data_IF_265062319762
#
_entry.id   IF_265062319762
#
_cell.length_a   1.000
_cell.length_b   1.000
_cell.length_c   1.000
_cell.angle_alpha   90.00
_cell.angle_beta   90.00
_cell.angle_gamma   90.00
#
_symmetry.space_group_name_H-M   'P 1'
#
loop_
_entity.id
_entity.type
_entity.pdbx_description
1 polymer ?
#
# COMPACT_ATOMS: atom_id res chain seq x y z
N UNK A 1 -18.14 -12.09 14.43
CA UNK A 1 -16.37 -11.93 14.76
C UNK A 1 -15.99 -11.81 13.46
N UNK A 2 -15.03 -11.48 12.74
CA UNK A 2 -14.82 -11.67 11.69
C UNK A 2 -13.31 -12.01 11.53
N UNK A 3 -13.14 -13.39 11.59
CA UNK A 3 -11.40 -14.10 11.85
C UNK A 3 -10.87 -13.83 10.28
N UNK A 4 -10.86 -12.57 9.89
CA UNK A 4 -9.99 -12.27 9.02
C UNK A 4 -8.54 -11.98 9.15
N UNK A 5 -7.43 -13.02 8.37
CA UNK A 5 -6.14 -13.07 8.69
C UNK A 5 -5.62 -11.45 8.82
N UNK A 6 -5.01 -10.94 9.44
CA UNK A 6 -4.62 -9.80 10.10
C UNK A 6 -3.48 -9.57 8.73
N UNK A 7 -2.64 -10.46 8.53
CA UNK A 7 -1.81 -10.46 7.08
C UNK A 7 -2.26 -11.11 5.98
N UNK A 8 -2.44 -10.34 4.91
CA UNK A 8 -2.84 -11.07 3.64
C UNK A 8 -2.19 -10.53 2.73
N UNK A 9 -1.64 -11.56 1.90
CA UNK A 9 -0.93 -11.37 0.09
C UNK A 9 -2.15 -10.80 -0.67
N UNK A 10 -1.45 -10.16 -1.89
CA UNK A 10 -2.23 -8.97 -2.64
C UNK A 10 -3.44 -10.22 -3.47
N UNK A 11 -3.24 -11.25 -3.78
CA UNK A 11 -3.88 -12.37 -4.38
C UNK A 11 -4.97 -12.72 -3.62
N UNK A 12 -4.61 -12.48 -2.48
CA UNK A 12 -6.31 -13.00 -1.66
C UNK A 12 -7.18 -11.87 -1.58
N UNK A 13 -7.00 -10.76 -1.73
CA UNK A 13 -8.09 -9.55 -2.45
C UNK A 13 -8.34 -9.65 -3.59
N UNK A 14 -7.20 -9.57 -4.71
CA UNK A 14 -7.06 -9.26 -6.30
C UNK A 14 -7.26 -10.48 -6.80
N UNK A 15 -7.63 -11.88 -7.06
CA UNK A 15 -8.15 -13.57 -7.36
C UNK A 15 -7.65 -13.11 -8.97
N UNK A 16 -8.55 -12.12 -9.47
CA UNK A 16 -8.45 -11.90 -10.73
C UNK A 16 -7.37 -10.96 -11.34
N UNK A 17 -6.45 -10.80 -10.59
CA UNK A 17 -5.38 -10.16 -11.11
C UNK A 17 -3.85 -10.98 -11.04
N UNK A 18 -3.85 -11.35 -12.17
CA UNK A 18 -2.69 -12.43 -12.41
C UNK A 18 -1.14 -11.41 -12.01
N UNK A 19 -1.36 -10.17 -12.34
CA UNK A 19 0.09 -9.75 -11.64
C UNK A 19 0.26 -9.59 -10.40
N UNK A 20 -0.50 -10.18 -9.68
CA UNK A 20 -0.52 -10.34 -7.87
C UNK A 20 0.15 -11.74 -7.46
N UNK A 21 0.08 -12.86 -8.40
CA UNK A 21 0.23 -14.04 -7.72
C UNK A 21 1.96 -14.25 -7.79
N UNK A 22 2.76 -13.25 -8.44
CA UNK A 22 3.96 -13.30 -8.27
C UNK A 22 4.52 -12.11 -7.05
N UNK A 23 4.00 -11.56 -6.64
CA UNK A 23 3.97 -10.61 -5.36
C UNK A 23 4.36 -11.07 -4.11
N UNK A 24 5.68 -11.55 -3.52
CA UNK A 24 6.10 -11.86 -1.95
C UNK A 24 6.57 -10.90 -1.51
N UNK A 25 6.41 -9.52 -1.73
CA UNK A 25 7.10 -8.29 -0.90
C UNK A 25 6.46 -7.11 -0.12
N UNK A 26 5.79 -7.47 -0.91
CA UNK A 26 4.50 -6.26 -0.28
C UNK A 26 2.97 -6.94 0.20
N UNK A 27 2.26 -6.60 1.57
CA UNK A 27 1.51 -7.27 1.97
C UNK A 27 -0.23 -6.51 2.28
N UNK A 28 -1.05 -6.63 2.69
CA UNK A 28 -2.34 -6.07 3.01
C UNK A 28 -2.13 -6.06 4.54
N UNK A 29 -2.23 -5.52 5.53
CA UNK A 29 -2.64 -5.46 6.95
C UNK A 29 -3.89 -4.90 7.13
N UNK A 30 -4.68 -5.96 7.66
CA UNK A 30 -6.61 -5.87 7.94
C UNK A 30 -7.01 -5.81 5.85
N UNK A 31 -8.02 -4.95 6.28
CA UNK A 31 -8.43 -4.78 4.40
C UNK A 31 -8.39 -3.64 4.16
N UNK A 32 -7.61 -2.97 4.80
CA UNK A 32 -7.75 -1.42 4.26
C UNK A 32 -6.16 -0.82 4.20
N UNK A 33 -5.21 -1.55 4.55
CA UNK A 33 -3.78 -1.06 4.47
C UNK A 33 -3.02 -1.96 3.99
N UNK A 34 -1.91 -0.96 2.57
CA UNK A 34 -0.87 -1.97 2.11
C UNK A 34 0.26 -1.46 2.53
N UNK A 35 1.38 -2.39 3.03
CA UNK A 35 2.65 -2.06 4.08
C UNK A 35 3.69 -2.85 2.66
N UNK A 36 4.66 -2.03 2.49
CA UNK A 36 5.75 -1.93 1.56
C UNK A 36 7.35 -2.55 2.19
N UNK A 37 7.79 -3.19 2.67
CA UNK A 37 8.96 -3.52 3.56
C UNK A 37 9.93 -3.35 2.33
N UNK A 38 11.14 -2.53 3.55
CA UNK A 38 12.52 -2.16 2.76
C UNK A 38 13.58 -3.69 2.98
N UNK A 39 13.10 -4.82 2.17
CA UNK A 39 13.65 -5.63 1.98
C UNK A 39 15.57 -5.75 2.30
N UNK A 40 16.44 -5.35 1.44
CA UNK A 40 17.58 -5.25 1.10
C UNK A 40 18.68 -3.90 2.19
N UNK A 41 19.76 -4.37 2.59
CA UNK A 41 20.59 -3.47 3.48
C UNK A 41 21.24 -2.67 2.62
N UNK A 42 21.01 -1.00 2.75
CA UNK A 42 21.62 -0.08 1.79
C UNK A 42 20.68 0.67 0.76
N UNK A 43 19.71 -0.44 0.55
CA UNK A 43 18.41 0.38 -0.58
C UNK A 43 18.08 1.16 0.32
N UNK A 44 17.92 2.41 -1.38
CA UNK A 44 17.14 3.90 -0.89
C UNK A 44 16.28 4.26 -1.53
N UNK A 45 15.28 2.72 -2.45
CA UNK A 45 14.37 2.84 -2.84
C UNK A 45 13.77 0.91 -2.60
N UNK A 46 12.01 1.38 -2.99
CA UNK A 46 11.65 -0.18 -2.61
C UNK A 46 10.51 0.46 -4.27
N UNK A 47 10.48 -0.88 -4.94
CA UNK A 47 9.28 -0.89 -5.95
C UNK A 47 8.47 -2.18 -5.23
N UNK A 48 6.82 -1.35 -5.48
CA UNK A 48 5.88 -1.89 -5.32
C UNK A 48 4.59 -1.92 -6.41
N UNK A 49 4.38 -3.32 -6.58
CA UNK A 49 2.86 -3.07 -7.32
C UNK A 49 1.67 -2.58 -6.70
N UNK A 50 1.15 -1.46 -7.52
CA UNK A 50 0.07 -0.60 -7.32
C UNK A 50 -1.70 -1.45 -7.91
N UNK A 51 -2.43 -2.10 -7.15
CA UNK A 51 -3.84 -2.88 -7.77
C UNK A 51 -4.27 -1.94 -8.34
N UNK A 52 -5.36 -1.86 -9.72
CA UNK A 52 -5.82 -0.86 -10.36
C UNK A 52 -7.10 -0.64 -9.92
N UNK A 53 -7.30 -1.95 -8.90
CA UNK A 53 -9.08 -1.97 -8.39
C UNK A 53 -9.83 -0.94 -7.80
N UNK A 54 -8.89 -0.50 -6.78
CA UNK A 54 -8.73 0.79 -6.01
C UNK A 54 -8.14 1.81 -6.02
N UNK A 55 -8.83 2.67 -5.51
CA UNK A 55 -7.54 4.32 -4.85
C UNK A 55 -6.85 3.72 -3.96
N UNK A 56 -5.67 4.21 -3.88
CA UNK A 56 -4.92 4.34 -2.67
C UNK A 56 -4.15 5.20 -2.26
N UNK A 57 -3.87 6.03 -1.47
CA UNK A 57 -3.16 7.03 -0.74
C UNK A 57 -2.18 6.86 0.15
N UNK A 58 -1.02 7.80 0.01
CA UNK A 58 0.29 7.56 0.71
C UNK A 58 -0.20 8.26 2.33
N UNK A 59 0.22 7.19 3.51
CA UNK A 59 0.07 7.29 4.67
C UNK A 59 1.86 8.26 5.34
N UNK A 60 2.49 8.10 4.17
CA UNK A 60 3.75 8.94 4.75
C UNK A 60 3.53 10.60 4.73
N UNK A 61 4.57 10.86 5.59
CA UNK A 61 4.19 12.32 6.37
C UNK A 61 5.63 13.31 5.03
N UNK A 62 6.29 12.38 3.77
CA UNK A 62 6.60 13.17 3.19
C UNK A 62 5.57 14.07 2.02
N UNK A 63 6.17 14.47 0.83
CA UNK A 63 5.34 15.04 0.35
C UNK A 63 4.64 14.88 -0.81
N UNK A 64 3.81 13.45 -0.44
CA UNK A 64 2.88 12.83 -1.55
C UNK A 64 1.53 12.18 -0.32
N UNK A 65 1.66 12.87 1.00
CA UNK A 65 0.57 12.37 2.05
C UNK A 65 -0.92 12.70 1.53
N UNK A 66 -1.77 11.79 1.68
CA UNK A 66 -2.95 11.75 1.42
C UNK A 66 -3.09 12.09 0.11
N UNK A 67 -2.21 12.21 -1.08
CA UNK A 67 -2.24 11.89 -2.53
C UNK A 67 -2.77 10.47 -3.11
N UNK A 68 -4.04 10.53 -3.94
CA UNK A 68 -4.53 9.55 -4.68
C UNK A 68 -3.21 9.50 -5.58
N UNK A 69 -2.82 7.75 -5.62
CA UNK A 69 -2.17 7.07 -6.71
C UNK A 69 -3.28 6.91 -7.99
N UNK A 70 -2.48 6.89 -9.09
CA UNK A 70 -3.50 6.78 -9.88
C UNK A 70 -3.66 5.17 -10.38
N UNK A 71 -5.49 4.68 -11.19
CA UNK A 71 -5.62 3.57 -11.02
C UNK A 71 -5.41 2.65 -11.96
N UNK A 72 -4.05 2.98 -12.59
CA UNK A 72 -3.88 1.92 -13.48
C UNK A 72 -2.80 1.02 -12.90
N UNK A 73 -2.47 -0.85 -13.28
CA UNK A 73 -1.73 -1.51 -12.95
C UNK A 73 -0.57 -1.31 -13.71
N UNK A 74 0.51 -0.88 -12.21
CA UNK A 74 1.82 0.18 -12.04
C UNK A 74 2.57 -0.45 -11.01
N UNK A 75 3.76 -0.68 -11.44
CA UNK A 75 4.75 -0.87 -10.61
C UNK A 75 5.42 0.86 -10.09
N UNK A 76 5.14 1.01 -8.84
CA UNK A 76 5.44 2.27 -8.22
C UNK A 76 7.03 2.35 -7.55
N UNK A 77 7.95 2.99 -7.57
CA UNK A 77 8.93 3.15 -6.97
C UNK A 77 8.68 4.16 -5.77
N UNK A 78 9.20 3.75 -4.38
CA UNK A 78 9.21 4.80 -3.42
C UNK A 78 10.33 5.33 -2.81
N UNK A 79 10.50 5.76 -2.12
CA UNK A 79 11.73 6.29 -1.53
C UNK A 79 12.05 5.63 0.07
N UNK A 80 12.91 4.98 -0.23
CA UNK A 80 12.82 3.99 1.35
C UNK A 80 14.43 4.60 1.96
N UNK A 81 15.21 5.84 2.23
CA UNK A 81 15.80 5.93 2.98
C UNK A 81 15.90 5.58 4.78
N UNK A 82 17.05 5.69 5.43
CA UNK A 82 17.14 4.90 6.57
C UNK A 82 16.61 6.07 7.64
N UNK A 83 16.62 7.37 7.13
CA UNK A 83 15.75 8.23 7.39
C UNK A 83 14.40 8.72 7.45
N UNK A 84 13.61 7.82 6.90
CA UNK A 84 12.15 8.15 6.51
C UNK A 84 11.03 6.65 6.76
N UNK A 85 9.85 6.55 7.37
CA UNK A 85 8.97 5.55 7.45
C UNK A 85 9.41 4.65 6.34
N UNK A 86 8.79 3.41 5.99
CA UNK A 86 8.95 2.54 5.33
C UNK A 86 7.50 2.90 4.59
N UNK A 87 7.21 2.47 3.05
CA UNK A 87 5.86 2.72 2.49
C UNK A 87 4.43 2.46 2.97
N UNK A 88 3.79 2.80 3.27
CA UNK A 88 2.22 2.71 3.89
C UNK A 88 1.15 2.96 2.69
N UNK A 89 0.21 2.52 2.44
CA UNK A 89 -0.49 2.98 1.58
C UNK A 89 -2.32 2.81 2.07
N UNK A 90 -3.06 3.34 2.53
CA UNK A 90 -4.39 3.89 2.25
C UNK A 90 -4.99 2.76 1.58
N UNK A 91 -6.34 2.00 1.31
CA UNK A 91 -7.29 1.48 0.62
C UNK A 91 -8.35 2.73 0.69
N UNK A 92 -8.88 3.17 -0.70
CA UNK A 92 -9.68 4.97 -1.20
C UNK A 92 -11.37 4.17 -0.36
N UNK A 93 -11.17 2.77 -0.30
CA UNK A 93 -12.70 2.65 0.01
C UNK A 93 -13.41 2.67 1.88
N UNK A 94 -12.65 2.95 2.28
CA UNK A 94 -12.81 3.19 3.88
C UNK A 94 -12.66 4.54 4.13
N UNK A 95 -13.90 5.04 4.58
CA UNK A 95 -14.36 6.96 5.01
C UNK A 95 -13.12 6.92 6.21
N UNK A 96 -12.30 7.62 4.85
CA UNK A 96 -12.01 8.36 6.24
C UNK A 96 -12.30 9.74 6.35
N UNK A 97 -13.02 10.08 7.32
CA UNK A 97 -13.99 10.89 7.97
C UNK A 97 -12.71 12.06 8.43
N UNK A 98 -12.61 12.86 7.41
CA UNK A 98 -11.88 13.82 7.98
C UNK A 98 -12.90 14.74 8.79
N UNK A 99 -12.51 14.80 10.33
CA UNK A 99 -13.23 15.30 11.61
C UNK A 99 -12.63 16.72 11.07
N UNK A 100 -12.96 17.43 10.32
CA UNK A 100 -12.94 19.05 10.43
C UNK A 100 -13.68 19.34 11.59
N UNK A 101 -12.61 19.86 12.84
CA UNK A 101 -13.11 20.32 14.03
C UNK A 101 -13.16 22.00 13.20
N UNK A 102 -14.50 22.39 13.68
CA UNK A 102 -14.83 23.71 13.68
C UNK A 102 -14.11 24.81 14.16
#
# INVERSE_FOLDING_TARGET
MNGGAVIRPLFFEFPNDISTYDISFQFLWGSGMMIIPVLFKGSTTVDAYIPPAVTWYSLRDDDDYGTALAKEPTTKTFSAKTTELIPVLAKGNRLIKTLTSR
#
